data_IF_390639874075
#
_entry.id   IF_390639874075
#
_cell.length_a   1.000
_cell.length_b   1.000
_cell.length_c   1.000
_cell.angle_alpha   90.00
_cell.angle_beta   90.00
_cell.angle_gamma   90.00
#
_symmetry.space_group_name_H-M   'P 1'
#
loop_
_entity.id
_entity.type
_entity.pdbx_description
1 polymer ?
#
# COMPACT_ATOMS: atom_id res chain seq x y z
N UNK A 1 20.63 -1.93 17.15
CA UNK A 1 19.64 -0.61 16.67
C UNK A 1 20.48 0.43 15.44
N UNK A 2 20.29 0.64 14.44
CA UNK A 2 21.07 0.83 13.39
C UNK A 2 20.84 1.72 12.69
N UNK A 3 21.51 3.31 13.57
CA UNK A 3 21.20 4.75 13.14
C UNK A 3 21.99 5.26 11.42
N UNK A 4 20.61 5.19 10.84
CA UNK A 4 21.28 5.63 9.69
C UNK A 4 20.86 7.13 9.38
N UNK A 5 22.11 7.42 9.28
CA UNK A 5 21.87 9.42 9.15
C UNK A 5 22.23 9.65 7.91
N UNK A 6 21.56 10.07 7.21
CA UNK A 6 20.76 10.61 5.69
C UNK A 6 21.73 11.57 5.42
N UNK A 7 22.76 11.92 5.06
CA UNK A 7 23.09 13.44 4.95
C UNK A 7 22.58 13.77 3.95
N UNK A 8 21.66 14.11 3.67
CA UNK A 8 21.29 15.23 2.12
C UNK A 8 22.24 16.11 1.80
N UNK A 9 22.57 16.23 0.81
CA UNK A 9 22.77 17.50 0.57
C UNK A 9 21.88 18.67 0.20
N UNK A 10 22.28 19.86 1.16
CA UNK A 10 21.30 20.80 0.93
C UNK A 10 21.68 21.60 -0.04
N UNK A 11 20.77 21.76 -1.33
CA UNK A 11 21.24 22.73 -2.36
C UNK A 11 20.61 23.89 -2.47
N UNK A 12 20.66 24.66 -1.53
CA UNK A 12 19.70 25.99 -1.32
C UNK A 12 20.63 26.76 -3.00
N UNK A 13 19.69 26.91 -3.63
CA UNK A 13 19.70 27.80 -4.67
C UNK A 13 18.81 29.17 -4.63
N UNK A 14 19.62 30.19 -4.40
CA UNK A 14 19.05 31.81 -3.90
C UNK A 14 19.18 32.42 -5.14
N UNK A 15 17.99 31.94 -5.75
CA UNK A 15 17.41 33.15 -6.59
C UNK A 15 17.09 35.17 -5.99
N UNK A 16 17.55 35.90 -7.03
CA UNK A 16 17.22 37.15 -6.25
C UNK A 16 15.99 37.28 -7.34
N UNK A 17 14.89 37.46 -6.37
CA UNK A 17 13.37 37.59 -6.89
C UNK A 17 12.65 38.00 -5.42
N UNK A 18 12.15 39.13 -5.37
CA UNK A 18 11.48 39.67 -4.24
C UNK A 18 11.35 38.65 -2.91
N UNK A 19 11.91 38.70 -2.05
CA UNK A 19 11.65 38.08 -1.10
C UNK A 19 10.72 36.72 -0.54
N UNK A 20 10.33 35.59 -1.55
CA UNK A 20 10.08 34.53 -1.06
C UNK A 20 10.90 33.13 -1.28
N UNK A 21 11.22 32.77 0.15
CA UNK A 21 12.18 32.11 0.61
C UNK A 21 11.74 30.83 0.12
N UNK A 22 11.89 29.51 -0.72
CA UNK A 22 11.29 28.58 -0.89
C UNK A 22 12.43 27.79 -0.26
N UNK A 23 11.84 26.52 0.70
CA UNK A 23 13.02 25.64 1.10
C UNK A 23 12.46 24.50 0.11
N UNK A 24 13.01 23.91 -0.16
CA UNK A 24 12.91 22.32 -1.24
C UNK A 24 13.50 21.24 0.14
N UNK A 25 12.92 20.06 -0.54
CA UNK A 25 13.04 18.76 0.43
C UNK A 25 13.52 18.12 -0.51
N UNK A 26 14.11 17.44 -0.60
CA UNK A 26 13.89 15.99 -1.73
C UNK A 26 14.08 14.91 -0.92
N UNK A 27 12.65 14.30 -0.90
CA UNK A 27 12.61 12.98 -0.16
C UNK A 27 12.74 11.59 -0.79
N UNK A 28 13.57 10.80 -0.91
CA UNK A 28 13.74 9.34 -1.81
C UNK A 28 12.22 8.64 -1.73
N UNK A 29 12.16 8.02 -2.84
CA UNK A 29 10.54 7.66 -2.95
C UNK A 29 10.66 6.22 -3.24
N UNK A 30 11.70 5.68 -2.60
CA UNK A 30 11.89 4.28 -2.33
C UNK A 30 11.73 4.11 -0.72
N UNK A 31 11.66 4.73 0.07
CA UNK A 31 10.69 4.38 1.45
C UNK A 31 9.62 4.73 1.31
N UNK A 32 8.93 3.58 2.21
CA UNK A 32 7.47 3.17 1.74
C UNK A 32 6.39 4.45 2.15
N UNK A 33 5.33 4.68 1.94
CA UNK A 33 3.56 5.73 2.53
C UNK A 33 3.93 5.84 3.78
N UNK A 34 4.38 5.00 4.81
CA UNK A 34 4.65 5.39 5.81
C UNK A 34 5.60 5.89 6.17
N UNK A 35 6.64 5.85 6.12
CA UNK A 35 7.66 6.52 6.68
C UNK A 35 8.06 7.88 6.01
N UNK A 36 7.08 7.90 4.76
CA UNK A 36 6.82 9.42 4.08
C UNK A 36 6.30 10.26 4.83
N UNK A 37 4.99 9.55 5.32
CA UNK A 37 3.95 10.25 6.45
C UNK A 37 4.38 10.85 7.71
N UNK A 38 5.22 10.03 8.14
CA UNK A 38 5.97 10.09 9.57
C UNK A 38 7.17 11.38 9.42
N UNK A 39 7.78 11.17 8.27
CA UNK A 39 8.57 12.22 8.04
C UNK A 39 8.10 13.91 7.75
N UNK A 40 6.72 13.55 6.58
CA UNK A 40 5.45 14.83 6.37
C UNK A 40 5.70 15.10 8.23
N UNK A 41 4.78 14.76 8.84
CA UNK A 41 4.55 15.02 10.19
C UNK A 41 5.45 15.73 11.20
N UNK A 42 6.76 15.24 10.99
CA UNK A 42 8.36 15.86 11.38
C UNK A 42 8.05 17.30 10.99
N UNK A 43 7.60 17.71 9.66
CA UNK A 43 7.80 19.01 8.74
C UNK A 43 7.03 19.62 8.96
N UNK A 44 5.38 19.39 8.89
CA UNK A 44 4.60 20.12 9.42
C UNK A 44 4.67 20.33 10.76
N UNK A 45 5.58 20.28 11.96
CA UNK A 45 5.68 20.68 12.92
C UNK A 45 6.85 21.54 13.09
N UNK A 46 7.73 21.53 12.38
CA UNK A 46 9.04 22.46 11.85
C UNK A 46 8.03 23.45 11.36
N UNK A 47 7.77 23.50 10.38
CA UNK A 47 6.91 24.40 9.97
C UNK A 47 5.51 25.34 10.68
N UNK A 48 4.68 24.46 11.77
CA UNK A 48 4.51 25.09 12.47
C UNK A 48 4.88 25.90 13.59
N UNK A 49 6.06 25.40 14.18
CA UNK A 49 7.00 26.34 14.84
C UNK A 49 7.54 27.26 14.62
N UNK A 50 7.88 27.41 13.52
CA UNK A 50 9.01 28.81 12.80
C UNK A 50 7.37 29.79 12.26
N UNK A 51 6.14 29.11 12.15
CA UNK A 51 5.19 30.10 12.00
C UNK A 51 4.74 30.46 13.28
N UNK A 52 4.68 29.93 14.18
CA UNK A 52 4.41 30.39 15.85
C UNK A 52 5.67 31.86 16.31
N UNK A 53 6.89 31.38 15.93
CA UNK A 53 8.02 33.06 15.94
C UNK A 53 8.33 33.77 15.15
N UNK A 54 7.17 33.96 13.76
CA UNK A 54 7.50 34.48 12.62
C UNK A 54 6.95 35.50 13.00
N UNK A 55 6.90 36.98 12.49
CA UNK A 55 6.43 38.02 12.17
C UNK A 55 4.92 37.89 11.65
N UNK A 56 3.53 38.94 12.18
CA UNK A 56 2.75 38.72 11.17
C UNK A 56 2.36 38.04 10.26
N UNK A 57 3.47 39.27 8.88
CA UNK A 57 3.42 38.91 7.83
C UNK A 57 4.15 37.55 6.99
N UNK A 58 5.00 36.65 8.15
CA UNK A 58 5.28 35.29 7.71
C UNK A 58 5.18 34.65 7.88
N UNK A 59 4.16 34.63 9.42
CA UNK A 59 3.58 33.10 9.97
C UNK A 59 2.59 32.15 9.32
N UNK A 60 2.65 32.29 7.63
CA UNK A 60 1.88 31.29 6.79
C UNK A 60 2.35 30.68 6.17
N UNK A 61 3.74 30.25 6.33
CA UNK A 61 4.45 29.36 5.18
C UNK A 61 3.81 28.23 6.05
N UNK A 62 4.04 27.30 4.30
CA UNK A 62 3.17 26.22 3.64
C UNK A 62 4.14 25.44 3.22
N UNK A 63 3.85 23.56 2.63
CA UNK A 63 4.68 23.05 2.39
C UNK A 63 4.09 22.22 1.78
N UNK A 64 4.76 21.90 0.23
CA UNK A 64 4.21 20.64 -0.68
C UNK A 64 5.24 20.18 -0.98
N UNK A 65 5.15 18.61 -1.56
CA UNK A 65 5.94 17.92 -2.07
C UNK A 65 4.77 16.39 -2.66
N UNK A 66 5.25 16.28 -3.97
CA UNK A 66 4.83 15.06 -4.50
C UNK A 66 4.71 13.84 -3.98
N UNK A 67 6.04 13.40 -3.17
CA UNK A 67 6.27 11.91 -2.18
C UNK A 67 4.90 12.54 -1.04
N UNK A 68 4.67 13.21 -0.84
CA UNK A 68 3.79 14.02 0.49
C UNK A 68 2.03 13.57 0.19
N UNK A 69 1.95 13.98 -1.20
CA UNK A 69 0.61 13.85 -1.81
C UNK A 69 0.36 12.04 -2.32
N UNK A 70 1.49 11.42 -2.83
CA UNK A 70 1.57 9.84 -3.18
C UNK A 70 1.67 9.58 -1.69
N UNK A 71 2.22 9.50 -1.23
CA UNK A 71 2.34 9.18 0.90
C UNK A 71 0.83 8.97 0.96
N UNK A 72 0.20 10.04 1.40
CA UNK A 72 -1.05 9.93 1.28
C UNK A 72 -2.16 9.77 0.55
N UNK A 73 -1.87 9.73 -0.37
CA UNK A 73 -3.08 9.05 -1.21
C UNK A 73 -2.95 7.37 -1.20
N UNK A 74 -2.20 6.81 -1.26
CA UNK A 74 -1.81 5.13 -0.99
C UNK A 74 -1.88 4.63 0.20
N UNK A 75 -1.64 5.96 1.61
CA UNK A 75 -2.42 5.51 2.65
C UNK A 75 -3.61 5.56 3.11
N UNK A 76 -4.42 6.51 2.36
CA UNK A 76 -5.88 6.58 1.82
C UNK A 76 -6.45 4.95 1.16
N UNK A 77 -5.62 5.15 0.14
CA UNK A 77 -6.58 3.86 -0.86
C UNK A 77 -6.25 2.23 0.85
N UNK A 78 -4.92 2.23 1.02
CA UNK A 78 -5.17 0.76 2.15
C UNK A 78 -5.80 1.10 3.04
N UNK A 79 -5.84 2.25 3.80
CA UNK A 79 -7.09 2.47 4.42
C UNK A 79 -8.62 2.24 4.21
N UNK A 80 -8.99 2.64 3.35
CA UNK A 80 -10.61 2.08 2.76
C UNK A 80 -10.59 0.86 2.16
N UNK A 81 -9.76 0.31 1.30
CA UNK A 81 -9.69 -1.11 1.04
C UNK A 81 -10.13 -2.14 2.83
N UNK A 82 -9.25 -2.00 3.49
CA UNK A 82 -8.99 -2.60 4.87
C UNK A 82 -10.67 -2.46 5.35
N UNK A 83 -10.80 -1.13 5.28
CA UNK A 83 -12.31 -1.16 6.03
C UNK A 83 -13.48 -1.34 5.12
N UNK A 84 -13.28 -1.86 3.46
CA UNK A 84 -14.29 -2.38 2.75
C UNK A 84 -13.90 -3.79 2.95
N UNK A 85 -12.83 -4.39 3.22
CA UNK A 85 -12.82 -5.87 3.45
C UNK A 85 -13.65 -6.10 4.49
N UNK A 86 -13.23 -5.55 5.65
CA UNK A 86 -14.10 -5.62 6.90
C UNK A 86 -15.50 -5.43 6.96
N UNK A 87 -15.72 -4.50 6.26
CA UNK A 87 -17.30 -4.30 6.17
C UNK A 87 -17.88 -5.76 5.45
N UNK A 88 -17.04 -6.42 3.70
CA UNK A 88 -17.74 -7.66 3.68
C UNK A 88 -17.72 -8.55 4.11
N UNK A 89 -16.43 -8.97 5.12
CA UNK A 89 -16.39 -9.60 5.68
C UNK A 89 -17.55 -10.02 6.90
N UNK A 90 -17.52 -8.89 7.67
CA UNK A 90 -18.77 -8.91 8.36
C UNK A 90 -19.87 -8.91 7.95
N UNK A 91 -20.36 -8.86 6.73
CA UNK A 91 -21.67 -8.61 6.10
C UNK A 91 -22.07 -10.24 5.58
N UNK A 92 -20.79 -11.38 5.28
CA UNK A 92 -20.95 -12.13 5.10
C UNK A 92 -21.11 -13.35 6.35
N UNK A 93 -20.51 -12.99 7.50
CA UNK A 93 -21.03 -13.60 8.45
C UNK A 93 -22.58 -14.36 9.01
N UNK A 94 -22.83 -15.45 8.53
CA UNK A 94 -23.70 -16.35 8.96
C UNK A 94 -24.36 -16.36 10.45
N UNK A 95 -23.96 -15.96 11.36
CA UNK A 95 -24.16 -15.98 12.78
C UNK A 95 -24.41 -14.59 12.89
N UNK A 96 -24.97 -13.76 12.20
CA UNK A 96 -25.14 -12.20 12.79
C UNK A 96 -26.64 -12.20 12.50
N UNK A 97 -27.21 -11.95 13.87
CA UNK A 97 -28.95 -11.60 13.60
C UNK A 97 -28.83 -10.12 12.97
N UNK A 98 -30.07 -10.19 12.10
CA UNK A 98 -31.03 -8.94 11.71
C UNK A 98 -30.87 -7.81 12.36
N UNK A 99 -30.61 -7.68 13.77
CA UNK A 99 -30.81 -6.91 14.69
C UNK A 99 -29.19 -6.45 14.75
N UNK A 100 -27.97 -6.93 15.16
CA UNK A 100 -26.99 -6.88 14.61
C UNK A 100 -26.40 -6.68 13.49
N UNK A 101 -26.59 -6.79 12.53
CA UNK A 101 -26.82 -6.09 11.07
C UNK A 101 -27.29 -4.84 10.85
N UNK A 102 -28.51 -4.50 11.34
CA UNK A 102 -29.17 -3.11 11.03
C UNK A 102 -28.26 -2.13 12.25
N UNK A 103 -27.85 -2.72 13.54
CA UNK A 103 -26.96 -1.99 14.72
C UNK A 103 -25.52 -1.75 14.05
N UNK A 104 -24.83 -2.88 13.08
CA UNK A 104 -23.65 -2.51 12.56
C UNK A 104 -24.20 -1.22 11.13
N UNK A 105 -25.04 -1.80 10.59
CA UNK A 105 -25.83 -0.33 9.36
C UNK A 105 -25.43 0.64 9.58
N UNK A 106 -25.77 0.89 10.75
CA UNK A 106 -26.25 2.59 11.57
C UNK A 106 -24.87 2.83 12.38
N UNK A 107 -23.74 1.99 12.67
CA UNK A 107 -22.47 2.63 12.46
C UNK A 107 -21.65 2.94 11.60
N UNK A 108 -22.22 1.89 10.68
CA UNK A 108 -21.41 2.22 9.46
C UNK A 108 -21.94 3.74 8.45
N UNK A 109 -23.05 4.31 9.17
CA UNK A 109 -23.02 5.93 8.64
C UNK A 109 -21.82 6.62 9.23
N UNK A 110 -20.93 6.21 10.34
CA UNK A 110 -20.06 7.24 10.53
C UNK A 110 -18.71 6.55 10.73
N UNK A 111 -18.16 6.93 9.69
CA UNK A 111 -16.70 6.26 9.22
C UNK A 111 -15.29 6.69 10.61
N UNK A 112 -15.43 7.24 11.38
CA UNK A 112 -14.56 7.35 12.32
C UNK A 112 -14.90 6.63 13.86
N UNK A 113 -16.17 5.74 13.77
CA UNK A 113 -16.89 4.95 14.76
C UNK A 113 -16.65 3.26 13.87
N UNK A 114 -16.68 3.59 12.09
CA UNK A 114 -16.71 2.04 11.29
C UNK A 114 -15.25 1.41 11.70
N UNK A 115 -13.99 2.30 11.94
CA UNK A 115 -13.03 1.90 12.16
C UNK A 115 -12.59 0.97 13.30
N UNK A 116 -13.29 1.68 14.36
CA UNK A 116 -13.11 1.37 15.52
C UNK A 116 -13.82 -0.01 16.42
N UNK A 117 -15.04 -0.41 15.64
CA UNK A 117 -15.65 -1.21 16.17
C UNK A 117 -15.60 -2.34 14.70
N UNK A 118 -14.73 -2.34 13.70
CA UNK A 118 -14.08 -3.34 13.01
C UNK A 118 -12.76 -3.59 13.94
N UNK A 119 -12.29 -3.07 14.70
CA UNK A 119 -10.67 -3.43 15.20
C UNK A 119 -11.57 -4.41 16.46
N UNK A 120 -12.34 -3.83 17.08
CA UNK A 120 -12.83 -4.52 18.04
C UNK A 120 -13.55 -6.28 17.59
N UNK A 121 -14.62 -6.06 16.86
CA UNK A 121 -14.82 -6.94 15.73
C UNK A 121 -13.99 -8.22 15.61
N UNK A 122 -12.68 -7.43 15.10
CA UNK A 122 -11.43 -8.28 14.56
C UNK A 122 -11.01 -9.21 15.91
N UNK A 123 -10.43 -7.91 17.11
CA UNK A 123 -9.92 -8.61 18.31
C UNK A 123 -10.79 -9.41 18.79
N UNK A 124 -12.30 -9.95 18.83
CA UNK A 124 -13.37 -10.94 19.29
C UNK A 124 -13.29 -11.90 18.57
N UNK A 125 -12.96 -11.86 17.35
CA UNK A 125 -12.76 -12.82 16.40
C UNK A 125 -12.35 -14.61 16.93
N UNK A 126 -13.05 -15.64 16.80
CA UNK A 126 -12.24 -16.82 17.07
C UNK A 126 -10.96 -17.18 16.28
N UNK A 127 -10.20 -17.80 16.88
CA UNK A 127 -8.93 -17.82 16.07
C UNK A 127 -8.90 -18.44 14.49
N UNK A 128 -9.97 -19.56 14.66
CA UNK A 128 -9.86 -19.83 13.12
C UNK A 128 -10.87 -19.35 12.28
N UNK A 129 -11.31 -18.03 12.81
CA UNK A 129 -11.95 -17.07 11.53
C UNK A 129 -10.94 -15.87 11.35
N UNK A 130 -10.12 -15.33 12.24
CA UNK A 130 -8.56 -15.06 12.21
C UNK A 130 -7.40 -15.61 10.80
N UNK A 131 -7.51 -17.20 11.42
CA UNK A 131 -6.87 -17.85 10.43
C UNK A 131 -7.51 -17.20 8.98
N UNK A 132 -8.13 -17.74 8.83
CA UNK A 132 -8.81 -17.53 7.20
C UNK A 132 -8.99 -16.35 6.67
N UNK A 133 -9.41 -15.15 7.78
CA UNK A 133 -9.02 -13.63 7.25
C UNK A 133 -7.55 -13.22 6.80
N UNK A 134 -7.03 -13.65 7.33
CA UNK A 134 -5.20 -13.55 7.37
C UNK A 134 -4.72 -14.07 6.09
N UNK A 135 -4.93 -15.74 5.60
CA UNK A 135 -5.18 -16.18 4.22
C UNK A 135 -5.57 -15.43 3.14
N UNK A 136 -6.78 -15.37 3.36
CA UNK A 136 -7.43 -14.14 1.95
C UNK A 136 -6.61 -12.34 2.27
N UNK A 137 -6.26 -11.87 3.05
CA UNK A 137 -5.39 -11.12 2.86
C UNK A 137 -3.97 -11.30 2.25
N UNK A 138 -3.61 -12.56 3.04
CA UNK A 138 -1.94 -12.55 2.34
C UNK A 138 -2.22 -13.32 0.49
N UNK A 139 -3.71 -13.46 0.21
CA UNK A 139 -3.78 -13.97 -1.15
C UNK A 139 -4.43 -12.86 -2.01
N UNK A 140 -5.32 -11.60 -1.23
CA UNK A 140 -5.14 -10.30 -1.57
C UNK A 140 -4.04 -9.67 -2.01
N UNK A 141 -3.26 -9.82 -0.89
CA UNK A 141 -1.57 -9.26 -1.40
C UNK A 141 -0.87 -9.68 -2.48
N UNK A 142 -1.32 -10.84 -2.67
CA UNK A 142 -0.50 -11.32 -4.08
C UNK A 142 -1.51 -11.41 -5.06
N UNK A 143 -2.92 -10.60 -5.22
CA UNK A 143 -3.34 -10.63 -6.28
C UNK A 143 -3.46 -9.24 -6.59
N UNK A 144 -3.09 -8.42 -5.58
CA UNK A 144 -2.52 -7.27 -6.45
C UNK A 144 -1.22 -6.63 -6.77
N UNK A 145 -0.33 -7.50 -6.62
CA UNK A 145 0.73 -6.82 -7.76
C UNK A 145 1.85 -5.67 -7.19
N UNK A 146 1.76 -5.75 -6.10
CA UNK A 146 3.36 -5.06 -5.68
C UNK A 146 4.25 -5.68 -4.68
N UNK A 147 4.89 -6.08 -6.40
CA UNK A 147 6.43 -6.67 -5.64
C UNK A 147 7.11 -5.87 -5.63
N UNK A 148 6.88 -5.29 -4.32
CA UNK A 148 8.06 -4.26 -3.82
C UNK A 148 9.61 -5.26 -3.47
N UNK A 149 10.46 -4.81 -3.86
CA UNK A 149 11.62 -5.44 -3.38
C UNK A 149 12.11 -6.70 -3.80
N UNK A 150 12.62 -7.22 -5.11
CA UNK A 150 13.46 -8.57 -4.72
C UNK A 150 12.78 -10.12 -4.78
N UNK A 151 12.49 -11.15 -6.00
CA UNK A 151 12.27 -11.85 -5.76
C UNK A 151 13.18 -12.81 -5.01
N UNK A 152 12.61 -12.96 -3.60
CA UNK A 152 13.39 -14.25 -3.05
C UNK A 152 12.03 -15.08 -2.71
N UNK A 153 11.41 -16.30 -2.49
CA UNK A 153 10.37 -16.86 -1.78
C UNK A 153 10.90 -17.05 -0.66
N UNK A 154 9.87 -16.31 0.77
CA UNK A 154 10.53 -16.80 1.83
C UNK A 154 11.27 -18.17 1.67
N UNK A 155 12.38 -18.33 2.30
CA UNK A 155 12.94 -19.67 2.33
C UNK A 155 11.98 -20.12 3.34
N UNK A 156 12.14 -21.65 2.86
CA UNK A 156 11.57 -22.43 4.57
C UNK A 156 11.66 -22.06 5.91
N UNK A 157 13.10 -21.78 5.95
CA UNK A 157 13.28 -22.03 7.23
C UNK A 157 12.93 -20.04 7.73
N UNK A 158 12.81 -18.87 6.83
CA UNK A 158 12.46 -17.70 7.30
C UNK A 158 10.76 -17.81 7.24
N UNK A 159 10.30 -18.87 6.63
CA UNK A 159 8.49 -19.22 6.76
C UNK A 159 8.59 -19.79 8.27
N UNK A 160 9.27 -21.01 8.49
CA UNK A 160 8.97 -21.41 9.57
C UNK A 160 9.35 -20.53 10.90
N UNK A 161 10.57 -20.13 10.56
CA UNK A 161 10.87 -18.91 11.80
C UNK A 161 9.51 -18.22 12.31
N UNK A 162 9.12 -17.38 10.66
CA UNK A 162 7.60 -16.48 11.30
C UNK A 162 6.49 -17.21 11.91
N UNK A 163 6.45 -18.81 11.39
CA UNK A 163 5.32 -19.51 12.15
C UNK A 163 5.56 -19.78 13.81
N UNK A 164 6.85 -20.06 13.97
CA UNK A 164 7.72 -20.63 15.85
C UNK A 164 7.06 -18.97 16.01
N UNK A 165 7.57 -18.07 15.77
CA UNK A 165 7.26 -16.57 16.52
C UNK A 165 6.33 -15.64 16.40
N UNK A 166 5.21 -16.01 15.77
CA UNK A 166 3.87 -15.05 15.87
C UNK A 166 2.86 -15.95 15.95
N UNK A 167 3.03 -17.27 16.04
CA UNK A 167 1.94 -18.68 15.75
C UNK A 167 2.04 -19.47 16.70
N UNK A 168 2.81 -19.63 17.17
CA UNK A 168 3.65 -20.81 18.34
C UNK A 168 3.05 -22.26 17.61
N UNK A 169 3.32 -22.34 16.23
CA UNK A 169 3.00 -23.70 15.47
C UNK A 169 4.27 -24.74 15.41
N UNK A 170 4.13 -26.09 15.69
CA UNK A 170 4.40 -26.86 15.75
C UNK A 170 5.67 -27.25 14.57
N UNK A 171 6.76 -28.19 14.47
CA UNK A 171 7.31 -28.00 12.94
C UNK A 171 6.02 -28.73 12.64
N UNK A 172 5.74 -29.83 12.70
CA UNK A 172 4.58 -30.77 11.77
C UNK A 172 3.94 -30.06 11.51
N UNK A 173 3.10 -29.12 11.99
CA UNK A 173 1.65 -28.03 11.32
C UNK A 173 2.69 -27.31 10.41
N UNK A 174 3.71 -26.30 10.59
CA UNK A 174 4.26 -25.86 9.55
C UNK A 174 4.57 -26.83 8.30
N UNK A 175 5.05 -28.12 8.37
CA UNK A 175 5.55 -28.69 7.21
C UNK A 175 4.17 -28.92 6.52
N UNK A 176 3.12 -29.30 6.77
CA UNK A 176 1.67 -29.08 5.91
C UNK A 176 1.20 -27.82 5.97
N UNK A 177 1.81 -26.95 6.28
CA UNK A 177 1.48 -25.59 5.99
C UNK A 177 2.25 -25.25 4.10
N UNK A 178 3.87 -25.81 4.58
CA UNK A 178 4.47 -25.54 3.34
C UNK A 178 4.59 -26.13 1.90
N UNK A 179 3.39 -27.74 2.26
CA UNK A 179 3.26 -28.42 1.38
C UNK A 179 2.17 -27.64 0.28
N UNK A 180 1.67 -27.47 0.74
CA UNK A 180 0.10 -26.82 -0.19
C UNK A 180 0.52 -25.46 -0.85
N UNK A 181 1.18 -25.06 -0.92
CA UNK A 181 1.78 -23.75 -1.77
C UNK A 181 2.78 -24.21 -2.83
N UNK A 182 3.58 -25.69 -2.43
CA UNK A 182 4.32 -25.72 -3.81
C UNK A 182 3.61 -26.86 -4.85
N UNK A 183 2.39 -26.95 -4.28
CA UNK A 183 1.53 -28.13 -5.27
C UNK A 183 0.83 -27.04 -6.00
N UNK A 184 0.61 -25.68 -5.54
CA UNK A 184 -0.12 -24.80 -6.49
C UNK A 184 0.61 -23.92 -7.25
N UNK A 185 2.38 -23.73 -7.29
CA UNK A 185 2.87 -23.16 -8.16
C UNK A 185 3.63 -24.33 -9.14
N UNK A 186 3.37 -25.58 -8.94
CA UNK A 186 3.65 -26.79 -9.86
C UNK A 186 2.52 -26.90 -10.83
N UNK A 187 1.18 -26.85 -10.55
CA UNK A 187 0.23 -27.08 -10.96
C UNK A 187 0.15 -25.95 -12.22
N UNK A 188 0.36 -24.87 -11.58
CA UNK A 188 0.76 -23.39 -12.48
C UNK A 188 1.54 -23.30 -13.27
N UNK A 189 2.77 -23.76 -12.89
CA UNK A 189 4.06 -24.15 -14.23
C UNK A 189 3.59 -25.13 -15.24
N UNK A 190 2.77 -25.64 -15.51
CA UNK A 190 2.07 -27.54 -16.19
C UNK A 190 1.25 -26.29 -16.93
N UNK A 191 0.23 -25.65 -16.39
CA UNK A 191 -0.51 -24.73 -17.00
C UNK A 191 -0.21 -23.51 -18.41
N UNK A 192 1.03 -22.69 -17.51
CA UNK A 192 1.52 -22.12 -18.76
C UNK A 192 2.86 -22.97 -19.54
N UNK A 193 3.46 -23.48 -19.26
CA UNK A 193 3.73 -24.38 -20.20
C UNK A 193 2.98 -25.06 -21.40
N UNK A 194 1.60 -25.21 -20.94
CA UNK A 194 0.79 -25.74 -21.86
C UNK A 194 0.09 -24.83 -23.00
N UNK A 195 0.00 -23.33 -22.46
CA UNK A 195 -0.36 -22.09 -23.21
C UNK A 195 0.91 -21.95 -24.56
N UNK A 196 1.84 -21.61 -24.08
CA UNK A 196 3.15 -21.44 -24.81
C UNK A 196 3.02 -22.19 -26.43
N UNK A 197 2.71 -23.55 -25.92
CA UNK A 197 3.06 -24.30 -27.24
C UNK A 197 2.05 -24.13 -28.06
N UNK A 198 0.86 -23.36 -27.85
CA UNK A 198 -0.34 -23.28 -29.04
C UNK A 198 -0.01 -22.15 -29.86
N UNK A 199 0.83 -21.04 -29.39
CA UNK A 199 0.61 -19.98 -29.87
C UNK A 199 1.95 -19.21 -31.33
N UNK A 200 2.40 -20.97 -32.05
CA UNK A 200 3.56 -20.52 -32.68
C UNK A 200 3.42 -20.23 -34.29
N UNK A 201 2.34 -20.77 -34.78
CA UNK A 201 1.78 -20.64 -36.20
C UNK A 201 0.45 -19.48 -36.41
N UNK A 202 0.93 -18.46 -36.45
CA UNK A 202 0.22 -17.67 -37.50
C UNK A 202 0.77 -16.08 -37.03
N UNK A 203 2.01 -15.71 -37.11
CA UNK A 203 2.52 -14.35 -37.50
C UNK A 203 2.56 -14.12 -39.07
N UNK A 204 1.11 -13.06 -39.36
CA UNK A 204 1.14 -12.15 -40.34
C UNK A 204 1.54 -10.96 -40.21
N UNK A 205 2.57 -10.54 -40.71
CA UNK A 205 3.02 -9.38 -40.96
C UNK A 205 1.82 -8.16 -41.62
N UNK A 206 1.95 -7.17 -40.26
CA UNK A 206 1.02 -5.60 -39.86
C UNK A 206 1.94 -4.69 -40.37
N UNK A 207 1.66 -4.33 -41.84
CA UNK A 207 2.08 -2.97 -41.96
C UNK A 207 1.67 -1.90 -41.49
N UNK A 208 2.53 -0.77 -41.04
CA UNK A 208 2.03 0.22 -40.14
C UNK A 208 1.57 1.00 -41.02
N UNK A 209 0.22 1.71 -40.97
CA UNK A 209 -0.32 3.25 -41.75
C UNK A 209 0.38 4.50 -41.42
N UNK A 210 0.76 4.50 -43.01
CA UNK A 210 1.46 5.69 -43.14
C UNK A 210 0.73 7.29 -42.42
N UNK A 211 1.60 8.03 -41.28
CA UNK A 211 1.23 9.57 -40.77
C UNK A 211 1.53 10.58 -41.59
N UNK A 212 0.95 10.99 -42.21
CA UNK A 212 0.67 12.55 -42.54
C UNK A 212 0.62 13.28 -41.79
N UNK A 213 1.82 14.56 -42.17
CA UNK A 213 1.85 15.29 -40.91
C UNK A 213 0.92 16.73 -40.99
N UNK A 214 0.10 16.94 -39.79
CA UNK A 214 -0.44 17.71 -39.78
C UNK A 214 0.06 19.41 -40.23
N UNK A 215 -0.63 20.22 -40.88
CA UNK A 215 -0.28 21.78 -41.04
C UNK A 215 -0.73 22.68 -39.70
N UNK A 216 0.00 23.56 -39.47
CA UNK A 216 0.03 24.29 -38.52
C UNK A 216 -1.55 25.71 -38.49
N UNK A 217 -2.48 25.77 -37.47
CA UNK A 217 -3.73 26.45 -37.37
C UNK A 217 -3.57 27.85 -37.56
N UNK A 218 -2.78 28.77 -37.87
CA UNK A 218 -2.70 30.37 -37.17
C UNK A 218 -3.76 30.96 -36.40
N UNK A 219 -3.67 31.55 -35.31
CA UNK A 219 -4.42 32.21 -34.28
C UNK A 219 -4.27 33.51 -35.45
N UNK A 220 -5.65 34.09 -35.51
CA UNK A 220 -6.13 35.25 -35.31
C UNK A 220 -6.12 35.64 -33.74
#
# INVERSE_FOLDING_TARGET
>A
MSVFYYQLPTFALILPMRFSTALLVDVAFDIGASAISEYKALWDSFVDERNLVASDTANRAWHTAQAWVMAEAELAIINSTIVTIVVAAVRTRKDLTETQKAALDEVMKDEAEVGKEVLISYRDSPPEMKRKSLIDFTRFERVFGRRNSGEVPMTECAFSKHCENTLGLTDEEMTEWWKEPQDDISNRSEKENFVENRLVEGSGDIKAPNSSPLKPTKRF
#
